data_IF_228910944190
#
_entry.id   IF_228910944190
#
_cell.length_a   1.000
_cell.length_b   1.000
_cell.length_c   1.000
_cell.angle_alpha   90.00
_cell.angle_beta   90.00
_cell.angle_gamma   90.00
#
_symmetry.space_group_name_H-M   'P 1'
#
loop_
_entity.id
_entity.type
_entity.pdbx_description
1 polymer ?
#
# COMPACT_ATOMS: atom_id res chain seq x y z
N UNK A 1 -13.57 -14.68 -5.54
CA UNK A 1 -13.00 -13.09 -4.89
C UNK A 1 -12.67 -13.37 -3.85
N UNK A 2 -11.26 -12.70 -2.81
CA UNK A 2 -10.87 -12.79 -1.68
C UNK A 2 -11.37 -12.02 -0.85
N UNK A 3 -11.20 -12.24 -0.02
CA UNK A 3 -11.96 -10.60 1.18
C UNK A 3 -11.05 -10.24 1.82
N UNK A 4 -9.69 -10.90 1.83
CA UNK A 4 -8.52 -10.05 1.92
C UNK A 4 -7.06 -10.79 1.17
N UNK A 5 -6.17 -9.61 1.28
CA UNK A 5 -5.18 -9.88 0.72
C UNK A 5 -4.28 -11.20 1.44
N UNK A 6 -4.35 -11.43 2.49
CA UNK A 6 -3.62 -12.91 2.81
C UNK A 6 -4.45 -13.95 2.51
N UNK A 7 -5.26 -14.29 2.81
CA UNK A 7 -6.13 -15.09 2.24
C UNK A 7 -5.32 -15.67 0.89
N UNK A 8 -5.51 -14.51 -0.30
CA UNK A 8 -5.10 -14.91 -1.49
C UNK A 8 -3.35 -15.45 -0.97
N UNK A 9 -2.82 -14.59 -0.61
CA UNK A 9 -1.05 -15.05 -0.74
C UNK A 9 -1.30 -16.56 0.04
N UNK A 10 -2.07 -17.15 1.00
CA UNK A 10 -2.09 -18.83 1.44
C UNK A 10 -2.39 -19.52 0.21
N UNK A 11 -2.93 -19.14 -1.03
CA UNK A 11 -3.72 -19.73 -1.84
C UNK A 11 -2.68 -19.72 -2.99
N UNK A 12 -1.98 -18.64 -2.90
CA UNK A 12 -0.95 -18.90 -4.22
C UNK A 12 0.52 -19.79 -3.23
N UNK A 13 0.76 -19.40 -2.18
CA UNK A 13 1.57 -20.14 -1.34
C UNK A 13 0.76 -22.13 -1.76
N UNK A 14 -0.16 -22.44 -1.33
CA UNK A 14 -1.05 -23.56 -2.36
C UNK A 14 -0.86 -24.10 -3.32
N UNK A 15 -0.26 -23.27 -3.95
CA UNK A 15 -0.94 -23.79 -5.68
C UNK A 15 -2.19 -23.76 -5.97
N UNK A 16 -3.01 -23.08 -5.70
CA UNK A 16 -4.53 -23.31 -5.80
C UNK A 16 -4.42 -22.01 -6.82
N UNK A 17 -3.96 -21.16 -6.87
CA UNK A 17 -3.68 -19.76 -7.82
C UNK A 17 -2.22 -19.66 -7.92
N UNK A 18 -2.23 -19.31 -9.58
CA UNK A 18 -0.70 -19.50 -10.30
C UNK A 18 0.00 -17.66 -9.87
N UNK A 19 -1.30 -16.60 -9.52
CA UNK A 19 -0.78 -14.86 -9.09
C UNK A 19 -1.68 -14.46 -8.73
N UNK A 20 -1.06 -13.20 -8.15
CA UNK A 20 -1.72 -12.10 -7.76
C UNK A 20 -0.76 -11.25 -7.69
N UNK A 21 -2.10 -10.07 -7.82
CA UNK A 21 -1.79 -8.26 -7.94
C UNK A 21 -2.59 -7.35 -6.98
N UNK A 22 -1.12 -6.59 -6.31
CA UNK A 22 -1.64 -5.77 -5.22
C UNK A 22 -0.27 -4.74 -4.89
N UNK A 23 -0.64 -3.93 -4.55
CA UNK A 23 0.36 -2.55 -4.39
C UNK A 23 2.15 -3.34 -4.13
N UNK A 24 2.98 -2.38 -4.48
CA UNK A 24 4.09 -3.09 -4.48
C UNK A 24 4.72 -3.13 -2.46
N UNK A 25 4.39 -1.79 -2.17
CA UNK A 25 4.36 -1.56 -0.80
C UNK A 25 4.05 -3.03 -0.07
N UNK A 26 2.84 -3.69 -0.17
CA UNK A 26 2.08 -4.81 0.29
C UNK A 26 3.22 -6.29 -0.70
N UNK A 27 3.04 -6.17 -1.60
CA UNK A 27 4.09 -6.77 -2.34
C UNK A 27 5.56 -7.15 -1.66
N UNK A 28 6.30 -6.38 -1.50
CA UNK A 28 7.70 -5.71 -0.81
C UNK A 28 7.38 -6.59 0.66
N UNK A 29 6.86 -5.91 1.40
CA UNK A 29 5.86 -6.89 2.94
C UNK A 29 6.18 -8.01 3.07
N UNK A 30 5.61 -8.27 1.83
CA UNK A 30 4.73 -9.74 1.67
C UNK A 30 6.40 -10.61 1.77
N UNK A 31 7.05 -10.65 0.46
CA UNK A 31 7.79 -11.28 -0.17
C UNK A 31 9.16 -11.33 1.24
N UNK A 32 9.52 -10.42 2.41
CA UNK A 32 10.37 -10.24 3.26
C UNK A 32 9.94 -10.84 4.10
N UNK A 33 8.89 -11.73 4.59
CA UNK A 33 8.78 -12.43 5.54
C UNK A 33 9.11 -14.30 5.22
N UNK A 34 10.09 -14.92 5.64
CA UNK A 34 10.65 -15.97 5.68
C UNK A 34 9.87 -17.34 5.23
N UNK A 35 8.51 -17.12 5.61
CA UNK A 35 7.70 -18.22 4.92
C UNK A 35 7.33 -18.27 3.61
N UNK A 36 7.61 -16.71 2.61
CA UNK A 36 7.07 -16.35 1.23
C UNK A 36 8.29 -16.73 0.37
N UNK A 37 9.44 -17.53 0.57
CA UNK A 37 10.50 -17.48 0.39
C UNK A 37 10.58 -17.99 -1.33
N UNK A 38 9.53 -19.24 -1.11
CA UNK A 38 9.20 -19.88 -2.52
C UNK A 38 8.47 -18.76 -3.47
N UNK A 39 7.84 -17.48 -3.06
CA UNK A 39 7.34 -16.37 -3.81
C UNK A 39 8.11 -15.48 -4.42
N UNK A 40 8.19 -14.32 -5.73
CA UNK A 40 8.59 -13.84 -6.28
C UNK A 40 7.74 -12.57 -6.71
N UNK A 41 8.52 -11.72 -7.14
CA UNK A 41 7.77 -10.31 -8.25
C UNK A 41 7.63 -10.88 -9.65
N UNK A 42 7.02 -11.12 -10.32
CA UNK A 42 6.54 -11.08 -11.78
C UNK A 42 5.40 -9.79 -12.50
N UNK A 43 6.43 -9.60 -13.60
CA UNK A 43 5.68 -8.52 -14.56
C UNK A 43 6.44 -6.83 -14.58
N UNK A 44 6.20 -6.10 -15.02
CA UNK A 44 6.37 -4.85 -15.13
C UNK A 44 5.24 -4.56 -13.74
N UNK A 45 5.90 -2.98 -13.01
CA UNK A 45 5.26 -2.04 -12.19
C UNK A 45 4.19 -1.68 -12.87
N UNK A 46 2.63 -1.89 -12.81
CA UNK A 46 1.81 -0.91 -13.31
C UNK A 46 1.58 0.39 -12.42
N UNK A 47 1.40 1.41 -13.43
CA UNK A 47 0.96 2.45 -12.89
C UNK A 47 0.33 3.06 -13.89
N UNK A 48 -0.72 4.91 -13.63
CA UNK A 48 -1.63 5.12 -14.80
C UNK A 48 -2.63 6.40 -13.63
N UNK A 49 -3.08 6.58 -14.31
CA UNK A 49 -4.80 7.87 -13.65
C UNK A 49 -5.49 6.55 -13.63
N UNK A 50 -5.58 5.45 -14.02
CA UNK A 50 -6.61 4.58 -13.70
C UNK A 50 -6.59 4.24 -11.97
N UNK A 51 -5.56 3.95 -10.75
CA UNK A 51 -5.02 4.21 -10.03
C UNK A 51 -5.25 5.27 -9.13
N UNK A 52 -5.23 6.13 -9.57
CA UNK A 52 -5.21 7.84 -9.03
C UNK A 52 -3.91 8.34 -8.65
N UNK A 53 -4.24 9.28 -7.97
CA UNK A 53 -2.87 10.20 -7.46
C UNK A 53 -2.16 9.63 -6.20
N UNK A 54 -2.35 8.43 -5.85
CA UNK A 54 -1.74 7.66 -4.58
C UNK A 54 -2.84 7.87 -3.29
N UNK A 55 -2.53 7.41 -2.26
CA UNK A 55 -3.15 6.94 -1.09
C UNK A 55 -3.83 8.49 -0.31
N UNK A 56 -4.86 8.00 0.23
CA UNK A 56 -6.29 8.90 1.08
C UNK A 56 -7.28 9.08 2.22
N UNK A 57 -7.05 9.85 2.75
CA UNK A 57 -8.11 9.68 3.88
C UNK A 57 -9.67 10.13 3.17
N UNK A 58 -9.77 8.89 3.28
CA UNK A 58 -11.53 9.12 3.10
C UNK A 58 -12.59 9.39 3.74
N UNK A 59 -13.71 10.47 3.37
CA UNK A 59 -14.38 11.30 4.37
C UNK A 59 -15.68 11.31 3.67
N UNK A 60 -16.84 11.61 4.25
CA UNK A 60 -17.97 12.04 3.18
C UNK A 60 -18.16 13.09 2.49
N UNK A 61 -19.23 13.47 1.49
CA UNK A 61 -18.87 14.80 0.78
C UNK A 61 -19.18 16.07 1.77
N UNK A 62 -20.01 15.93 3.03
CA UNK A 62 -20.60 16.98 3.79
C UNK A 62 -19.50 17.22 4.74
N UNK A 63 -18.27 16.19 4.95
CA UNK A 63 -17.37 16.89 6.18
C UNK A 63 -16.56 17.59 5.68
N UNK A 64 -16.57 18.83 5.20
CA UNK A 64 -15.76 19.84 4.64
C UNK A 64 -14.39 20.55 5.55
N UNK A 65 -14.95 20.89 6.64
CA UNK A 65 -14.41 21.05 7.86
C UNK A 65 -13.29 19.59 8.67
N UNK A 66 -13.78 18.79 8.56
CA UNK A 66 -12.99 17.57 8.62
C UNK A 66 -11.80 16.99 7.99
N UNK A 67 -12.54 17.47 6.69
CA UNK A 67 -11.40 16.81 5.07
C UNK A 67 -10.60 18.32 5.43
N UNK A 68 -10.69 19.72 5.77
CA UNK A 68 -10.14 20.54 5.79
C UNK A 68 -8.63 20.47 6.82
N UNK A 69 -8.88 19.79 8.15
CA UNK A 69 -8.36 19.59 9.04
C UNK A 69 -7.02 18.76 8.76
N UNK A 70 -7.69 17.58 8.40
CA UNK A 70 -7.11 16.31 7.77
C UNK A 70 -5.92 16.57 7.19
N UNK A 71 -6.55 17.67 5.43
CA UNK A 71 -5.46 18.18 4.65
C UNK A 71 -4.35 18.93 5.21
N UNK A 72 -5.03 19.85 6.41
CA UNK A 72 -3.88 20.63 6.71
C UNK A 72 -2.82 19.92 7.64
N UNK A 73 -3.11 18.87 8.59
CA UNK A 73 -2.16 17.93 9.22
C UNK A 73 -1.52 17.04 8.48
N UNK A 74 -1.95 16.41 7.49
CA UNK A 74 -1.10 15.58 6.55
C UNK A 74 -0.15 16.37 5.54
N UNK A 75 -0.22 17.92 5.13
CA UNK A 75 0.61 19.01 4.55
C UNK A 75 1.52 18.89 5.74
N UNK A 76 1.11 19.19 6.61
CA UNK A 76 2.43 19.54 8.04
C UNK A 76 3.31 17.93 8.28
N UNK A 77 2.67 17.02 8.51
CA UNK A 77 3.47 16.07 8.68
C UNK A 77 4.05 15.13 7.44
N UNK A 78 3.95 16.02 6.08
CA UNK A 78 4.66 15.78 5.24
C UNK A 78 5.77 16.64 4.91
N UNK A 79 5.57 17.90 5.39
CA UNK A 79 7.01 19.30 5.47
C UNK A 79 7.95 18.31 6.45
N UNK A 80 7.09 18.24 8.08
CA UNK A 80 8.03 17.76 9.15
C UNK A 80 8.96 16.82 8.84
N UNK A 81 8.66 15.68 7.74
CA UNK A 81 9.46 14.31 7.54
C UNK A 81 8.87 13.15 8.23
N UNK A 82 7.89 13.31 9.08
CA UNK A 82 6.53 12.34 9.78
C UNK A 82 6.60 11.67 8.86
N UNK A 83 5.86 11.39 7.77
CA UNK A 83 5.24 10.60 6.86
C UNK A 83 6.12 9.81 6.40
N UNK A 84 7.60 10.17 6.07
CA UNK A 84 9.05 9.36 5.03
C UNK A 84 9.44 9.04 6.41
N UNK A 85 9.96 9.48 7.62
CA UNK A 85 10.28 8.31 8.93
C UNK A 85 9.32 7.31 9.09
N UNK A 86 7.76 7.60 9.04
CA UNK A 86 7.22 6.47 8.90
C UNK A 86 6.99 5.13 7.88
N UNK A 87 7.24 5.81 6.75
CA UNK A 87 7.46 5.18 5.67
C UNK A 87 8.48 4.27 5.40
N UNK A 88 10.14 4.91 5.70
CA UNK A 88 11.18 4.01 6.12
C UNK A 88 11.02 3.22 7.20
N UNK A 89 10.15 3.69 8.21
CA UNK A 89 10.74 2.38 9.08
C UNK A 89 8.96 1.32 8.93
N UNK A 90 8.47 1.30 8.44
CA UNK A 90 7.37 0.26 8.36
C UNK A 90 7.39 -0.38 6.69
N UNK A 91 8.04 0.04 5.77
CA UNK A 91 7.86 -0.34 4.40
C UNK A 91 9.55 -0.17 3.80
N UNK A 92 10.55 -0.01 4.34
CA UNK A 92 11.61 -0.05 4.39
C UNK A 92 11.94 1.38 2.76
N UNK A 93 11.67 1.96 2.59
CA UNK A 93 11.45 2.62 1.01
C UNK A 93 11.10 3.91 1.72
N UNK A 94 10.70 5.45 1.37
CA UNK A 94 10.22 6.02 0.91
C UNK A 94 9.47 6.36 0.23
N UNK A 95 7.89 6.02 0.53
CA UNK A 95 6.98 6.42 -0.77
C UNK A 95 5.87 7.56 -0.01
N UNK A 96 6.41 8.60 0.05
CA UNK A 96 5.92 9.96 -0.19
C UNK A 96 5.50 10.38 -0.89
N UNK A 97 4.27 10.97 -1.09
CA UNK A 97 3.57 11.30 -2.78
C UNK A 97 4.29 12.54 -3.52
#
# INVERSE_FOLDING_TARGET
EYNNSADAILDLQAERIDAVFDDITFANTTLSRPENNNLALSGPLMSGPIWGGGEAMGVRLTDTDLKAKLDSAIQAALADGTVKKLSEKWFKSDVTP
#
